data_IF_156674295894
#
_entry.id   IF_156674295894
#
_cell.length_a   1.000
_cell.length_b   1.000
_cell.length_c   1.000
_cell.angle_alpha   90.00
_cell.angle_beta   90.00
_cell.angle_gamma   90.00
#
_symmetry.space_group_name_H-M   'P 1'
#
loop_
_entity.id
_entity.type
_entity.pdbx_description
1 polymer ?
#
# COMPACT_ATOMS: atom_id res chain seq x y z
N UNK A 1 8.72 14.45 15.76
CA UNK A 1 7.17 15.00 15.00
C UNK A 1 6.32 13.40 15.05
N UNK A 2 5.82 13.27 15.61
CA UNK A 2 4.52 12.05 16.60
C UNK A 2 3.51 12.11 15.28
N UNK A 3 3.50 11.33 14.53
CA UNK A 3 2.86 11.35 13.39
C UNK A 3 1.03 10.44 13.79
N UNK A 4 0.63 11.52 14.04
CA UNK A 4 -1.19 11.30 13.92
C UNK A 4 -1.42 10.76 13.01
N UNK A 5 -2.27 9.26 13.39
CA UNK A 5 -2.35 8.18 12.16
C UNK A 5 -3.88 8.31 11.98
N UNK A 6 -4.96 8.10 10.53
CA UNK A 6 -6.11 8.62 10.67
C UNK A 6 -6.38 7.39 10.46
N UNK A 7 -8.18 7.29 10.86
CA UNK A 7 -8.95 6.25 10.69
C UNK A 7 -10.14 7.04 9.54
N UNK A 8 -10.65 5.41 9.06
CA UNK A 8 -11.60 6.24 8.09
C UNK A 8 -12.47 4.98 7.68
N UNK A 9 -14.03 5.04 7.88
CA UNK A 9 -14.76 4.10 7.57
C UNK A 9 -15.14 2.80 8.04
N UNK A 10 -14.66 3.19 9.75
CA UNK A 10 -14.59 2.58 10.91
C UNK A 10 -16.04 2.46 11.69
N UNK A 11 -16.78 0.89 11.82
CA UNK A 11 -16.67 0.00 11.77
C UNK A 11 -16.13 -0.70 10.38
N UNK A 12 -15.23 -1.45 9.81
CA UNK A 12 -14.85 -1.83 8.32
C UNK A 12 -15.55 -2.79 7.78
N UNK A 13 -16.30 -3.74 8.83
CA UNK A 13 -17.54 -4.92 8.25
C UNK A 13 -18.64 -3.78 7.78
N UNK A 14 -19.00 -2.75 8.12
CA UNK A 14 -20.33 -1.90 8.07
C UNK A 14 -20.19 -0.91 6.93
N UNK A 15 -19.27 -0.87 6.39
CA UNK A 15 -18.45 0.24 5.46
C UNK A 15 -19.59 0.01 4.41
N UNK A 16 -20.27 1.04 3.75
CA UNK A 16 -20.80 1.24 2.84
C UNK A 16 -20.85 2.18 1.60
N UNK A 17 -19.91 1.33 0.65
CA UNK A 17 -19.68 1.95 -0.65
C UNK A 17 -20.17 3.16 -1.01
N UNK A 18 -19.71 4.18 -1.76
CA UNK A 18 -19.96 5.34 -1.96
C UNK A 18 -19.92 5.25 -3.90
N UNK A 19 -20.52 6.91 -4.11
CA UNK A 19 -20.77 7.06 -5.67
C UNK A 19 -18.79 7.18 -5.56
N UNK A 20 -17.99 7.85 -4.64
CA UNK A 20 -16.67 7.61 -5.20
C UNK A 20 -15.58 7.07 -4.93
N UNK A 21 -16.14 5.54 -4.17
CA UNK A 21 -15.61 4.47 -4.36
C UNK A 21 -15.78 3.48 -5.50
N UNK A 22 -16.87 3.56 -5.76
CA UNK A 22 -17.01 2.63 -7.52
C UNK A 22 -16.34 3.75 -8.39
N UNK A 23 -16.39 5.27 -8.65
CA UNK A 23 -15.55 6.27 -9.44
C UNK A 23 -13.92 5.66 -9.11
N UNK A 24 -13.28 5.70 -7.96
CA UNK A 24 -12.07 5.36 -7.59
C UNK A 24 -11.41 3.97 -8.24
N UNK A 25 -12.41 3.08 -8.52
CA UNK A 25 -12.35 1.84 -8.18
C UNK A 25 -11.87 1.30 -10.12
N UNK A 26 -12.73 2.63 -10.78
CA UNK A 26 -13.50 2.42 -12.20
C UNK A 26 -12.45 2.93 -12.61
N UNK A 27 -11.70 4.00 -12.28
CA UNK A 27 -10.91 4.84 -12.76
C UNK A 27 -9.08 3.50 -12.71
N UNK A 28 -9.26 3.15 -11.32
CA UNK A 28 -7.85 2.66 -10.82
C UNK A 28 -7.92 0.88 -12.25
N UNK A 29 -8.92 0.31 -12.32
CA UNK A 29 -9.27 -0.44 -13.71
C UNK A 29 -8.83 0.03 -14.86
N UNK A 30 -9.20 1.13 -15.49
CA UNK A 30 -8.86 1.66 -16.71
C UNK A 30 -7.65 1.83 -16.60
N UNK A 31 -6.84 2.86 -15.96
CA UNK A 31 -5.09 2.70 -15.86
C UNK A 31 -4.60 1.65 -15.31
N UNK A 32 -4.82 0.41 -14.71
CA UNK A 32 -4.08 -0.83 -14.90
C UNK A 32 -4.25 -1.69 -16.55
N UNK A 33 -5.59 -1.58 -16.94
CA UNK A 33 -5.66 -1.94 -18.02
C UNK A 33 -4.97 -1.29 -19.63
N UNK A 34 -4.58 -0.03 -19.12
CA UNK A 34 -3.80 0.64 -19.97
C UNK A 34 -2.78 0.71 -19.67
N UNK A 35 -1.99 0.52 -18.30
CA UNK A 35 -0.92 0.56 -18.41
C UNK A 35 -0.23 -1.10 -19.15
N UNK A 36 -1.20 -2.60 -18.84
CA UNK A 36 -1.32 -3.47 -19.25
C UNK A 36 -1.28 -3.57 -20.65
N UNK A 37 -1.72 -2.72 -21.59
CA UNK A 37 -1.89 -2.89 -22.74
C UNK A 37 -0.44 -1.90 -23.43
N UNK A 38 0.29 -0.98 -22.76
CA UNK A 38 1.55 -0.30 -22.93
C UNK A 38 2.33 -1.34 -22.97
N UNK A 39 2.52 -2.15 -21.65
CA UNK A 39 3.48 -3.27 -21.27
C UNK A 39 3.98 -4.16 -22.06
N UNK A 40 2.36 -4.53 -22.66
CA UNK A 40 2.40 -5.61 -23.82
C UNK A 40 3.19 -5.35 -25.84
N UNK A 41 3.54 -3.92 -25.18
CA UNK A 41 4.11 -3.70 -26.84
C UNK A 41 5.35 -3.47 -26.44
N UNK A 42 6.06 -3.57 -25.12
CA UNK A 42 7.17 -3.59 -25.34
C UNK A 42 8.26 -5.09 -25.05
N UNK A 43 9.10 -5.38 -25.39
CA UNK A 43 9.86 -6.62 -25.14
C UNK A 43 9.76 -6.58 -23.20
N UNK A 44 9.54 -7.72 -22.89
CA UNK A 44 9.33 -8.15 -21.38
C UNK A 44 10.60 -8.36 -20.82
N UNK A 45 11.75 -8.53 -21.54
CA UNK A 45 13.24 -9.48 -21.02
C UNK A 45 13.72 -8.24 -19.70
N UNK A 46 13.67 -7.81 -19.03
CA UNK A 46 14.72 -7.17 -18.42
C UNK A 46 15.50 -8.22 -17.69
N UNK A 47 16.82 -7.93 -18.59
CA UNK A 47 18.37 -8.53 -18.18
C UNK A 47 18.31 -8.99 -16.25
N UNK A 48 18.98 -9.60 -16.07
CA UNK A 48 19.27 -9.95 -15.02
C UNK A 48 19.98 -9.05 -14.62
N UNK A 49 21.62 -8.14 -15.40
CA UNK A 49 22.05 -6.94 -15.02
C UNK A 49 21.03 -5.76 -14.86
N UNK A 50 20.11 -5.83 -15.41
CA UNK A 50 19.16 -4.16 -15.13
C UNK A 50 18.11 -4.96 -13.86
N UNK A 51 18.11 -5.71 -13.74
CA UNK A 51 17.34 -6.15 -11.89
C UNK A 51 18.26 -6.14 -11.08
N UNK A 52 19.33 -6.01 -11.28
CA UNK A 52 20.53 -5.72 -10.45
C UNK A 52 21.34 -4.46 -10.14
N UNK A 53 21.34 -3.85 -11.29
CA UNK A 53 20.66 -1.99 -11.19
C UNK A 53 19.54 -1.97 -10.66
N UNK A 54 18.74 -2.31 -10.55
CA UNK A 54 17.52 -1.42 -9.75
C UNK A 54 17.20 -1.95 -8.58
N UNK A 55 17.56 -2.84 -7.97
CA UNK A 55 18.04 -3.40 -7.17
C UNK A 55 19.05 -2.17 -6.19
N UNK A 56 20.10 -2.28 -7.17
CA UNK A 56 21.21 -1.21 -5.97
C UNK A 56 20.57 0.21 -6.27
N UNK A 57 19.75 0.89 -7.37
CA UNK A 57 18.81 2.38 -7.05
C UNK A 57 17.99 2.22 -5.87
N UNK A 58 16.85 1.14 -5.70
CA UNK A 58 16.24 0.85 -4.98
C UNK A 58 16.34 0.74 -3.20
N UNK A 59 17.75 0.38 -3.06
CA UNK A 59 18.69 0.20 -1.75
C UNK A 59 17.95 -0.77 -1.06
N UNK A 60 18.47 -1.04 0.16
CA UNK A 60 17.91 -1.83 1.30
C UNK A 60 16.56 -1.87 1.66
N UNK A 61 15.90 -2.81 1.63
CA UNK A 61 14.79 -3.08 2.56
C UNK A 61 14.43 -2.15 3.56
N UNK A 62 13.40 -1.53 3.77
CA UNK A 62 12.59 -0.65 4.73
C UNK A 62 12.59 -1.78 6.03
N UNK A 63 13.51 -0.97 7.20
CA UNK A 63 13.03 -1.74 8.51
C UNK A 63 12.03 -1.58 8.45
N UNK A 64 11.75 -2.63 9.99
CA UNK A 64 10.62 -3.37 10.36
C UNK A 64 9.85 -1.83 11.53
N UNK A 65 10.63 -1.35 11.94
CA UNK A 65 11.14 -0.27 12.86
C UNK A 65 9.70 1.12 12.23
N UNK A 66 10.22 1.16 10.87
CA UNK A 66 9.69 2.26 9.93
C UNK A 66 8.92 1.37 9.27
N UNK A 67 7.88 0.70 9.61
CA UNK A 67 6.82 -0.05 8.89
C UNK A 67 5.77 0.23 10.38
N UNK A 68 4.21 0.42 9.85
CA UNK A 68 3.20 0.51 10.68
C UNK A 68 1.91 -0.37 9.93
N UNK A 69 1.32 -0.97 10.48
CA UNK A 69 0.05 -1.62 10.38
C UNK A 69 -0.78 -1.45 10.00
N UNK A 70 -1.92 -1.97 9.12
CA UNK A 70 -2.83 -1.42 9.32
C UNK A 70 -4.04 -2.61 9.06
N UNK A 71 -5.28 -2.67 8.99
CA UNK A 71 -6.09 -2.81 8.76
C UNK A 71 -7.10 -2.40 7.69
N UNK A 72 -7.40 -2.90 6.84
CA UNK A 72 -8.09 -2.17 5.18
C UNK A 72 -8.94 -2.81 4.72
N UNK A 73 -10.19 -2.06 4.55
CA UNK A 73 -11.42 -2.62 3.89
C UNK A 73 -10.97 -2.49 2.24
N UNK A 74 -11.43 -3.59 1.26
CA UNK A 74 -10.74 -3.02 -0.42
C UNK A 74 -12.23 -3.14 -0.28
N UNK A 75 -11.98 -2.58 -1.63
CA UNK A 75 -13.50 -2.53 -2.65
C UNK A 75 -14.54 -3.31 -2.48
N UNK A 76 -13.91 -4.95 -2.82
CA UNK A 76 -14.63 -5.93 -2.98
C UNK A 76 -15.20 -6.52 -1.71
N UNK A 77 -15.12 -5.99 -0.61
CA UNK A 77 -16.00 -7.02 0.49
C UNK A 77 -14.82 -6.53 1.60
N UNK A 78 -13.52 -7.62 1.14
CA UNK A 78 -12.81 -8.14 1.96
C UNK A 78 -11.41 -7.12 3.06
N UNK A 79 -11.73 -7.97 3.93
CA UNK A 79 -10.92 -6.64 5.21
C UNK A 79 -9.29 -7.44 5.05
N UNK A 80 -8.20 -6.89 5.03
CA UNK A 80 -7.04 -7.28 4.93
C UNK A 80 -6.44 -6.46 5.79
N UNK A 81 -4.94 -7.55 6.32
CA UNK A 81 -4.28 -6.53 6.98
C UNK A 81 -2.52 -6.08 5.39
N UNK A 82 -2.03 -5.04 6.10
CA UNK A 82 -0.93 -4.46 5.35
C UNK A 82 -0.24 -3.86 5.96
N UNK A 83 0.90 -3.39 5.31
CA UNK A 83 2.35 -2.74 6.18
C UNK A 83 2.19 -1.14 5.41
N UNK A 84 2.37 -0.58 5.87
CA UNK A 84 3.51 0.57 5.07
C UNK A 84 3.93 1.49 5.66
N UNK A 85 4.68 2.46 5.07
CA UNK A 85 5.66 3.49 6.16
C UNK A 85 5.35 3.90 6.86
N UNK A 86 5.90 4.52 7.87
CA UNK A 86 5.45 4.58 9.39
C UNK A 86 5.01 6.02 9.50
N UNK A 87 6.05 7.13 8.28
CA UNK A 87 5.88 8.47 7.97
C UNK A 87 4.61 8.96 6.78
N UNK A 88 3.40 8.24 6.45
CA UNK A 88 2.31 8.28 6.17
C UNK A 88 0.97 8.03 7.21
N UNK A 89 0.43 9.33 6.98
CA UNK A 89 -0.86 9.05 8.49
C UNK A 89 -1.87 8.65 7.61
N UNK A 90 -2.19 8.23 6.53
CA UNK A 90 -2.92 7.07 5.79
C UNK A 90 -2.01 6.39 4.67
N UNK A 91 -2.90 4.60 4.84
CA UNK A 91 -2.37 3.69 3.81
C UNK A 91 -2.90 3.66 2.74
N UNK A 92 -3.84 4.87 1.72
CA UNK A 92 -4.42 5.03 0.67
C UNK A 92 -3.50 6.13 0.25
N UNK A 93 -2.39 7.06 0.74
CA UNK A 93 -1.72 7.91 0.47
C UNK A 93 -0.44 7.26 -0.63
N UNK A 94 -0.10 7.75 -1.86
CA UNK A 94 0.70 7.70 -2.73
C UNK A 94 1.08 6.66 -3.58
N UNK A 95 1.68 5.98 -3.97
CA UNK A 95 2.20 5.32 -5.46
C UNK A 95 1.42 4.13 -5.36
N UNK A 96 1.32 3.42 -3.90
CA UNK A 96 0.49 1.72 -3.80
C UNK A 96 -1.19 2.28 -2.86
N UNK A 97 -1.50 3.19 -3.84
CA UNK A 97 -3.43 2.82 -3.61
C UNK A 97 -3.59 1.80 -4.12
N UNK A 98 -3.47 0.91 -5.01
CA UNK A 98 -4.15 -0.49 -5.14
C UNK A 98 -3.49 -2.02 -4.47
N UNK A 99 -4.61 -2.57 -4.18
CA UNK A 99 -4.38 -3.65 -3.46
C UNK A 99 -4.72 -4.88 -4.51
N UNK A 100 -4.68 -5.54 -4.27
CA UNK A 100 -4.58 -7.50 -4.91
C UNK A 100 -5.40 -7.79 -3.41
N UNK A 101 -6.71 -7.77 -3.88
CA UNK A 101 -7.37 -8.85 -3.18
C UNK A 101 -6.99 -10.30 -2.83
N UNK A 102 -6.62 -11.29 -1.76
CA UNK A 102 -6.35 -12.56 -1.62
C UNK A 102 -7.27 -13.32 -1.57
N UNK A 103 -8.67 -12.94 -1.31
CA UNK A 103 -9.63 -13.56 -0.91
C UNK A 103 -10.87 -14.19 -2.24
N UNK A 104 -10.77 -13.14 -3.17
CA UNK A 104 -11.38 -13.10 -4.59
C UNK A 104 -10.55 -12.58 -5.67
N UNK A 105 -9.38 -12.45 -5.88
CA UNK A 105 -8.36 -12.80 -6.94
C UNK A 105 -8.47 -11.16 -7.43
N UNK A 106 -9.77 -9.99 -7.22
CA UNK A 106 -9.71 -8.74 -7.81
C UNK A 106 -8.11 -7.86 -7.30
N UNK A 107 -7.75 -7.39 -9.10
CA UNK A 107 -6.58 -6.03 -9.32
C UNK A 107 -6.73 -5.68 -10.17
N UNK A 108 -7.04 -4.49 -9.91
CA UNK A 108 -6.41 -3.51 -9.21
C UNK A 108 -7.98 -3.36 -7.78
N UNK A 109 -7.80 -3.98 -6.34
CA UNK A 109 -8.73 -2.98 -5.63
C UNK A 109 -8.61 -2.11 -4.86
N UNK A 110 -9.78 -0.97 -4.89
CA UNK A 110 -8.87 0.01 -3.66
C UNK A 110 -9.26 0.18 -2.26
N UNK A 111 -8.48 0.99 -2.03
CA UNK A 111 -8.27 0.49 -0.47
C UNK A 111 -10.22 1.74 0.04
N UNK A 112 -11.23 1.31 0.58
CA UNK A 112 -11.87 2.40 0.72
C UNK A 112 -12.58 2.66 2.45
N UNK A 113 -11.95 1.66 3.25
CA UNK A 113 -11.59 2.03 4.93
C UNK A 113 -10.63 1.31 5.09
N UNK A 114 -10.54 2.38 6.38
CA UNK A 114 -9.50 1.59 7.11
C UNK A 114 -9.12 2.34 8.54
N UNK A 115 -8.29 1.00 9.27
CA UNK A 115 -7.90 1.64 11.04
C UNK A 115 -6.55 1.52 10.81
N UNK A 116 -5.64 1.96 11.94
CA UNK A 116 -4.53 2.11 12.55
C UNK A 116 -4.31 0.71 13.26
N UNK A 117 -3.24 -0.20 13.18
CA UNK A 117 -2.94 -1.34 14.40
C UNK A 117 -2.17 -1.29 14.88
N UNK A 118 -0.99 0.09 14.71
CA UNK A 118 0.21 0.29 15.39
C UNK A 118 1.61 -0.12 14.43
N UNK A 119 2.67 -0.18 15.37
CA UNK A 119 3.99 -0.15 14.67
C UNK A 119 3.99 -1.56 14.71
N UNK A 120 4.78 -1.84 13.62
CA UNK A 120 5.17 -3.30 13.64
C UNK A 120 6.34 -3.65 14.17
N UNK A 121 7.23 -2.73 14.62
CA UNK A 121 8.41 -2.78 15.99
C UNK A 121 8.59 -1.81 16.34
N UNK A 122 9.59 -1.44 17.49
CA UNK A 122 9.68 -0.86 18.10
C UNK A 122 11.06 -0.25 17.64
N UNK A 123 11.21 1.19 17.65
CA UNK A 123 12.48 1.95 17.31
C UNK A 123 13.57 1.56 18.29
N UNK A 124 15.38 1.04 17.26
CA UNK A 124 16.10 1.21 18.06
C UNK A 124 16.34 2.29 19.28
N UNK A 125 16.88 1.75 20.56
CA UNK A 125 16.95 3.11 21.14
C UNK A 125 17.92 4.02 20.65
N UNK A 126 17.94 4.88 20.86
CA UNK A 126 18.62 5.66 20.69
C UNK A 126 19.76 5.83 21.65
N UNK A 127 21.04 5.27 20.72
CA UNK A 127 22.58 4.79 21.34
C UNK A 127 22.89 6.68 21.37
N UNK A 128 23.02 7.21 22.47
CA UNK A 128 23.29 8.56 22.63
C UNK A 128 24.59 8.58 22.39
N UNK A 129 25.27 9.58 21.34
CA UNK A 129 26.28 9.65 20.91
C UNK A 129 27.25 9.92 22.26
N UNK A 130 28.63 9.61 22.14
CA UNK A 130 29.50 9.96 23.76
C UNK A 130 30.00 10.94 24.18
N UNK A 131 29.59 11.92 25.17
CA UNK A 131 30.17 13.00 25.50
C UNK A 131 31.56 13.56 25.12
#
# INVERSE_FOLDING_TARGET
MEVEYLSHGVPLAVYQLTKADHRQQKDKVRIHEWVQRQLAKFPTSVSEESRERLRQLLGPPVPAWKLHRWRLRLYCGHVIEATRIRSSPRPDEGICDKEHCPECGLDPSVIVAFEPLGPVADPPPETSPPE
#
